data_IF_953624343543
#
_entry.id   IF_953624343543
#
_cell.length_a   1.000
_cell.length_b   1.000
_cell.length_c   1.000
_cell.angle_alpha   90.00
_cell.angle_beta   90.00
_cell.angle_gamma   90.00
#
_symmetry.space_group_name_H-M   'P 1'
#
loop_
_entity.id
_entity.type
_entity.pdbx_description
1 polymer ?
#
# COMPACT_ATOMS: atom_id res chain seq x y z
N UNK A 1 10.31 -0.32 7.31
CA UNK A 1 9.98 1.13 7.00
C UNK A 1 8.72 0.99 6.07
N UNK A 2 7.61 1.42 6.12
CA UNK A 2 6.75 2.09 5.21
C UNK A 2 7.30 2.91 4.55
N UNK A 3 7.02 3.22 3.05
CA UNK A 3 7.19 4.15 2.50
C UNK A 3 5.85 4.68 2.18
N UNK A 4 5.61 5.97 1.65
CA UNK A 4 4.22 5.91 0.77
C UNK A 4 4.89 7.14 -0.57
N UNK A 5 4.08 6.56 -1.65
CA UNK A 5 4.76 7.04 -3.12
C UNK A 5 3.61 7.83 -3.02
N UNK A 6 2.93 8.47 -4.44
CA UNK A 6 2.50 9.17 -5.24
C UNK A 6 2.15 7.50 -6.51
N UNK A 7 0.61 7.62 -7.09
CA UNK A 7 0.22 6.80 -7.82
C UNK A 7 0.84 6.64 -9.30
N UNK A 8 1.92 7.47 -9.84
CA UNK A 8 2.55 7.82 -10.50
C UNK A 8 4.03 7.33 -10.42
N UNK A 9 4.26 6.82 -8.92
CA UNK A 9 5.71 6.52 -8.72
C UNK A 9 5.87 4.79 -9.12
N UNK A 10 6.85 4.61 -10.20
CA UNK A 10 7.14 3.27 -10.84
C UNK A 10 8.63 2.97 -10.55
N UNK A 11 9.72 3.79 -9.95
CA UNK A 11 10.86 3.62 -9.76
C UNK A 11 11.15 3.10 -8.15
N UNK A 12 10.34 3.57 -7.01
CA UNK A 12 10.72 3.36 -5.46
C UNK A 12 12.02 3.96 -5.27
N UNK A 13 12.56 4.06 -5.43
CA UNK A 13 13.88 4.49 -5.31
C UNK A 13 14.37 5.73 -4.61
N UNK A 14 13.45 6.69 -4.11
CA UNK A 14 13.35 7.48 -3.35
C UNK A 14 12.52 7.23 -1.95
N UNK A 15 12.21 8.23 -1.04
CA UNK A 15 11.29 8.22 0.05
C UNK A 15 9.86 8.40 -0.43
N UNK A 16 9.54 9.06 -1.61
CA UNK A 16 8.44 9.55 -2.31
C UNK A 16 7.77 10.34 -1.44
N UNK A 17 6.34 10.44 -0.78
CA UNK A 17 5.78 11.05 0.06
C UNK A 17 6.34 11.11 1.34
N UNK A 18 6.65 10.12 1.81
CA UNK A 18 7.59 9.96 3.24
C UNK A 18 7.24 8.60 3.66
N UNK A 19 7.74 8.53 5.31
CA UNK A 19 7.56 7.37 5.85
C UNK A 19 6.47 7.72 6.54
N UNK A 20 5.39 6.14 6.04
CA UNK A 20 4.36 6.18 7.24
C UNK A 20 4.50 5.57 8.83
N UNK A 21 5.91 6.71 9.36
CA UNK A 21 6.50 6.57 10.84
C UNK A 21 4.77 6.33 12.02
N UNK A 22 3.47 6.96 11.56
CA UNK A 22 2.30 7.05 12.78
C UNK A 22 1.50 5.67 12.24
N UNK A 23 2.09 5.02 12.04
CA UNK A 23 1.33 3.44 11.88
C UNK A 23 1.02 2.47 12.42
N UNK A 24 0.09 2.39 13.06
CA UNK A 24 -0.76 1.99 14.15
C UNK A 24 0.03 0.25 14.04
N UNK A 25 -0.63 -0.40 12.69
CA UNK A 25 -0.09 -1.42 12.16
C UNK A 25 -0.44 -1.78 10.59
N UNK A 26 0.68 -2.91 10.88
CA UNK A 26 0.49 -3.54 9.11
C UNK A 26 0.55 -4.84 9.18
N UNK A 27 0.02 -5.17 8.20
CA UNK A 27 -0.16 -6.58 8.34
C UNK A 27 -0.12 -7.13 6.56
N UNK A 28 0.96 -8.12 6.19
CA UNK A 28 1.01 -8.46 4.40
C UNK A 28 0.51 -10.00 4.85
N UNK A 29 0.16 -10.01 3.99
CA UNK A 29 -0.68 -11.43 3.87
C UNK A 29 -0.65 -11.73 2.64
N UNK A 30 0.17 -13.16 2.41
CA UNK A 30 -0.04 -13.88 0.86
C UNK A 30 -0.88 -15.14 0.90
N UNK A 31 -1.69 -15.34 0.37
CA UNK A 31 -2.94 -16.12 0.00
C UNK A 31 -2.14 -17.50 -0.77
N UNK A 32 -2.54 -18.65 -0.47
CA UNK A 32 -1.93 -19.49 -1.18
C UNK A 32 -2.98 -19.38 -2.92
N UNK A 33 -3.88 -19.19 -2.94
CA UNK A 33 -4.50 -18.42 -4.05
C UNK A 33 -3.82 -17.55 -4.95
N UNK A 34 -2.88 -16.69 -4.91
CA UNK A 34 -1.74 -16.00 -5.23
C UNK A 34 -2.13 -14.28 -4.53
N UNK A 35 -3.37 -14.30 -3.93
CA UNK A 35 -3.68 -12.87 -3.57
C UNK A 35 -2.74 -12.15 -2.44
N UNK A 36 -1.87 -11.13 -2.76
CA UNK A 36 -0.66 -10.39 -2.08
C UNK A 36 -1.18 -9.31 -1.59
N UNK A 37 -1.87 -9.10 -0.13
CA UNK A 37 -2.49 -8.22 -0.05
C UNK A 37 -2.15 -6.94 1.15
N UNK A 38 -1.71 -6.36 1.64
CA UNK A 38 -1.47 -5.04 2.94
C UNK A 38 -3.33 -4.33 3.59
N UNK A 39 -3.13 -4.81 4.74
CA UNK A 39 -3.90 -3.82 5.49
C UNK A 39 -2.79 -3.50 6.28
N UNK A 40 -3.24 -1.95 6.50
CA UNK A 40 -2.37 -0.76 7.47
C UNK A 40 -3.59 0.14 7.68
N UNK A 41 -3.37 0.06 9.86
CA UNK A 41 -4.12 1.11 10.37
C UNK A 41 -3.38 2.21 10.48
N UNK A 42 -3.80 3.42 9.85
CA UNK A 42 -3.00 5.16 10.42
C UNK A 42 -4.06 5.87 10.68
N UNK A 43 -3.75 6.13 11.89
CA UNK A 43 -4.16 8.02 12.46
C UNK A 43 -4.49 8.95 11.61
N UNK A 44 -5.76 9.14 12.14
CA UNK A 44 -5.94 10.80 11.50
C UNK A 44 -5.41 11.90 11.81
N UNK A 45 -4.31 11.75 12.66
CA UNK A 45 -3.60 13.06 13.28
C UNK A 45 -2.07 12.92 12.65
N UNK A 46 -1.88 11.26 12.25
CA UNK A 46 -0.94 11.21 11.48
C UNK A 46 -0.08 11.78 10.78
N UNK A 47 1.16 12.28 10.15
CA UNK A 47 2.03 13.15 9.67
C UNK A 47 1.48 12.95 8.21
N UNK A 48 0.90 11.85 7.71
CA UNK A 48 0.76 12.12 6.11
C UNK A 48 -0.45 11.58 5.59
N UNK A 49 -1.60 11.39 6.94
CA UNK A 49 -2.92 11.11 6.94
C UNK A 49 -3.48 11.93 5.35
N UNK A 50 -2.82 13.04 5.53
CA UNK A 50 -3.36 14.24 4.11
C UNK A 50 -3.15 13.41 2.91
N UNK A 51 -1.73 12.71 2.71
CA UNK A 51 -1.27 12.56 1.51
C UNK A 51 -1.95 11.39 0.83
N UNK A 52 -2.52 10.46 2.23
CA UNK A 52 -2.89 9.32 1.66
C UNK A 52 -4.14 8.70 0.93
N UNK A 53 -4.21 8.45 -0.75
CA UNK A 53 -5.53 8.44 -1.60
C UNK A 53 -5.29 7.10 -1.92
N UNK A 54 -6.41 6.74 -2.34
CA UNK A 54 -6.63 5.79 -3.22
C UNK A 54 -5.70 6.02 -4.62
N UNK A 55 -4.78 4.85 -4.90
CA UNK A 55 -3.72 4.66 -6.02
C UNK A 55 -2.44 4.95 -5.21
N UNK A 56 -2.15 5.44 -4.50
CA UNK A 56 -0.97 5.69 -3.44
C UNK A 56 -0.41 4.24 -3.42
N UNK A 57 0.76 3.87 -3.26
CA UNK A 57 1.47 3.08 -3.30
C UNK A 57 2.25 3.27 -2.02
N UNK A 58 2.31 2.09 -1.14
CA UNK A 58 2.75 1.78 0.06
C UNK A 58 3.73 0.45 -0.42
N UNK A 59 5.29 0.94 -0.14
CA UNK A 59 6.30 -0.51 0.23
C UNK A 59 6.29 -0.67 1.95
N UNK A 60 6.67 -2.13 1.66
CA UNK A 60 6.47 -2.79 2.95
C UNK A 60 7.33 -3.80 3.10
N UNK A 61 8.33 -4.20 4.23
CA UNK A 61 8.82 -5.03 4.37
C UNK A 61 8.30 -6.12 4.52
N UNK A 62 7.76 -7.36 3.73
CA UNK A 62 6.89 -9.01 4.55
C UNK A 62 7.95 -9.29 5.87
N UNK A 63 9.27 -9.78 5.21
CA UNK A 63 10.24 -9.88 6.16
C UNK A 63 11.48 -9.15 6.44
N UNK A 64 12.13 -9.13 7.82
CA UNK A 64 14.05 -8.58 7.80
C UNK A 64 14.59 -8.72 6.58
N UNK A 65 14.12 -9.86 5.70
CA UNK A 65 15.05 -10.15 4.68
C UNK A 65 15.20 -9.78 3.46
N UNK A 66 13.54 -9.49 3.08
CA UNK A 66 13.29 -9.40 1.34
C UNK A 66 13.38 -7.77 1.78
N UNK A 67 13.34 -7.41 0.21
CA UNK A 67 13.17 -6.16 -0.11
C UNK A 67 11.94 -5.13 -0.15
N UNK A 68 11.55 -4.45 0.07
CA UNK A 68 10.55 -3.47 0.58
C UNK A 68 9.37 -4.02 -0.99
N UNK A 69 8.36 -4.34 -0.83
CA UNK A 69 7.31 -5.12 -2.15
C UNK A 69 6.14 -3.55 -2.18
N UNK A 70 5.71 -3.59 -3.13
CA UNK A 70 4.87 -2.52 -3.34
C UNK A 70 3.47 -2.83 -3.24
N UNK A 71 2.87 -2.33 -2.90
CA UNK A 71 1.39 -2.19 -2.54
C UNK A 71 0.15 -1.56 -3.07
N UNK A 72 -0.58 -1.32 -4.00
CA UNK A 72 -1.26 0.17 -4.23
C UNK A 72 -2.53 0.03 -3.30
N UNK A 73 -3.44 0.93 -2.65
CA UNK A 73 -3.83 1.13 -2.22
C UNK A 73 -5.08 1.46 -2.91
N UNK A 74 -6.41 -0.01 -2.72
CA UNK A 74 -7.54 0.43 -3.64
C UNK A 74 -8.40 0.26 -2.67
N UNK A 75 -8.70 0.77 -1.43
CA UNK A 75 -9.57 1.13 -0.26
C UNK A 75 -9.33 1.78 0.63
N UNK A 76 -9.73 2.62 1.62
CA UNK A 76 -9.63 3.36 2.37
C UNK A 76 -10.56 3.01 3.57
N UNK A 77 -11.17 2.60 4.27
CA UNK A 77 -12.27 2.38 5.17
C UNK A 77 -12.87 3.85 5.80
N UNK A 78 -14.25 4.31 5.93
CA UNK A 78 -14.66 5.84 6.59
C UNK A 78 -13.43 5.39 7.83
N UNK A 79 -13.43 6.68 8.71
CA UNK A 79 -12.86 7.21 10.18
C UNK A 79 -13.41 6.38 10.98
N UNK A 80 -13.43 5.51 11.63
CA UNK A 80 -13.59 4.79 12.97
C UNK A 80 -12.50 4.84 14.16
N UNK A 81 -13.00 5.48 15.74
CA UNK A 81 -11.97 5.83 16.28
C UNK A 81 -10.72 6.51 16.06
N UNK A 82 -10.81 7.10 15.52
CA UNK A 82 -9.83 8.32 15.40
C UNK A 82 -8.31 7.33 14.09
N UNK A 83 -8.84 7.13 13.47
CA UNK A 83 -7.83 5.93 12.53
C UNK A 83 -8.81 5.32 11.40
N UNK A 84 -8.13 4.87 10.23
CA UNK A 84 -8.90 4.60 8.93
C UNK A 84 -7.97 3.19 8.63
N UNK A 85 -8.54 2.04 8.32
CA UNK A 85 -7.85 0.97 7.33
C UNK A 85 -7.67 1.29 6.11
N UNK A 86 -6.52 0.62 5.57
CA UNK A 86 -6.03 1.01 4.16
C UNK A 86 -5.72 -0.77 3.84
N UNK A 87 -6.49 -0.64 2.81
CA UNK A 87 -6.40 -2.34 2.13
C UNK A 87 -5.49 -1.88 0.44
N UNK A 88 -4.32 -2.51 0.55
CA UNK A 88 -3.55 -2.58 -1.13
C UNK A 88 -3.56 -3.63 -1.46
N UNK A 89 -3.26 -3.78 -2.92
CA UNK A 89 -2.65 -5.42 -3.23
C UNK A 89 -1.83 -4.55 -3.88
N UNK A 90 -0.63 -6.69 -4.50
CA UNK A 90 0.60 -6.24 -4.95
C UNK A 90 0.26 -5.01 -6.57
N UNK A 91 1.62 -4.81 -6.66
CA UNK A 91 1.41 -4.35 -8.05
C UNK A 91 1.43 -5.12 -9.25
N UNK A 92 2.15 -6.37 -8.92
CA UNK A 92 2.73 -7.67 -9.97
C UNK A 92 0.99 -7.58 -10.42
N UNK A 93 -0.58 -7.30 -10.00
CA UNK A 93 -1.60 -7.58 -10.44
C UNK A 93 -1.96 -6.43 -11.41
N UNK A 94 -1.20 -5.04 -11.25
CA UNK A 94 -1.19 -4.28 -12.18
C UNK A 94 -0.70 -4.45 -13.92
N UNK A 95 0.14 -5.13 -13.75
CA UNK A 95 0.45 -6.14 -14.96
C UNK A 95 -0.37 -6.56 -15.82
N UNK A 96 -1.50 -7.49 -14.64
CA UNK A 96 -2.20 -8.82 -15.48
C UNK A 96 -3.65 -8.04 -16.16
N UNK A 97 -3.97 -7.10 -15.66
CA UNK A 97 -4.77 -6.18 -16.03
C UNK A 97 -5.10 -5.77 -18.03
N UNK A 98 -4.29 -5.98 -18.77
CA UNK A 98 -3.83 -5.56 -19.97
C UNK A 98 -3.64 -7.21 -21.06
N UNK A 99 -4.56 -8.20 -20.76
CA UNK A 99 -4.88 -8.58 -21.59
C UNK A 99 -5.85 -9.75 -22.09
N UNK A 100 -7.22 -8.55 -22.57
CA UNK A 100 -8.26 -9.61 -22.81
C UNK A 100 -9.13 -8.51 -23.11
N UNK A 101 -8.46 -8.04 -24.46
CA UNK A 101 -9.04 -7.55 -25.92
C UNK A 101 -9.66 -9.07 -27.34
N UNK A 102 -10.54 -9.59 -26.89
CA UNK A 102 -11.10 -10.55 -27.54
C UNK A 102 -11.05 -9.85 -29.05
N UNK A 103 -10.28 -9.72 -30.15
CA UNK A 103 -10.36 -9.68 -31.51
C UNK A 103 -11.20 -10.63 -32.09
#
# INVERSE_FOLDING_TARGET
MLLLYPSTETAFADNGLGALSDAISCTVTEARNGEYELQLEYPLNGIHYGDIAIRCVVTAKPNPYDDPQPFRIYRITRPLGGRVTLYAQHISYDLSGATAGPG
#
